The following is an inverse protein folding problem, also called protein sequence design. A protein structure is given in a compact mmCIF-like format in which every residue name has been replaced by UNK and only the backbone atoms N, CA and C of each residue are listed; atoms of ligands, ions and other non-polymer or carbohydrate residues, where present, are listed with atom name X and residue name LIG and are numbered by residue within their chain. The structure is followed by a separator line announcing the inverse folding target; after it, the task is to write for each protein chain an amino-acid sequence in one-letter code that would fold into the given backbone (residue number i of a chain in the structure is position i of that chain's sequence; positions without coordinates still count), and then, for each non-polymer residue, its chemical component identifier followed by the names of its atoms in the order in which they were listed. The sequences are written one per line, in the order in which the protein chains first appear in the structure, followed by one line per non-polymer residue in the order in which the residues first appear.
data_IF_692057142402
#
_entry.id   IF_692057142402
#
_cell.length_a   1.000
_cell.length_b   1.000
_cell.length_c   1.000
_cell.angle_alpha   90.00
_cell.angle_beta   90.00
_cell.angle_gamma   90.00
#
_symmetry.space_group_name_H-M   'P 1'
#
loop_
_entity.id
_entity.type
_entity.pdbx_description
1 polymer ?
#
# COMPACT_ATOMS: atom_id res chain seq x y z
N UNK A 1 13.24 11.78 5.12
CA UNK A 1 12.24 12.75 3.80
C UNK A 1 10.90 12.59 4.06
N UNK A 2 9.89 14.01 3.87
CA UNK A 2 9.10 13.93 4.11
C UNK A 2 8.00 14.15 2.90
N UNK A 3 7.27 13.40 1.99
CA UNK A 3 6.93 13.22 1.20
C UNK A 3 4.94 13.10 1.12
N UNK A 4 4.76 14.35 0.36
CA UNK A 4 2.68 14.61 0.12
C UNK A 4 2.87 14.25 -1.19
N UNK A 5 1.73 13.82 -1.38
CA UNK A 5 1.05 13.59 -2.63
C UNK A 5 -0.44 14.15 -2.66
N UNK A 6 -1.10 14.76 -3.38
CA UNK A 6 -2.67 14.82 -3.22
C UNK A 6 -2.85 14.69 -4.90
N UNK A 7 -3.83 13.71 -5.05
CA UNK A 7 -4.36 13.28 -6.20
C UNK A 7 -6.15 13.88 -6.77
N UNK A 8 -6.24 14.48 -7.49
CA UNK A 8 -8.47 14.95 -7.09
C UNK A 8 -8.92 15.22 -8.65
N UNK A 9 -9.49 14.31 -8.80
CA UNK A 9 -10.12 14.15 -9.69
C UNK A 9 -11.37 14.88 -10.06
N UNK A 10 -11.74 16.24 -10.94
CA UNK A 10 -12.44 16.68 -10.97
C UNK A 10 -13.30 17.24 -12.57
N UNK A 11 -14.80 16.21 -12.59
CA UNK A 11 -15.07 15.70 -14.08
C UNK A 11 -13.73 15.31 -14.69
N UNK A 12 -12.99 16.10 -16.06
CA UNK A 12 -12.26 15.55 -16.33
C UNK A 12 -10.58 15.82 -16.66
N UNK A 13 -10.95 16.43 -15.80
CA UNK A 13 -9.86 16.99 -14.72
C UNK A 13 -8.95 16.98 -13.60
N UNK A 14 -7.35 16.24 -13.44
CA UNK A 14 -6.83 15.82 -12.46
C UNK A 14 -5.79 16.67 -11.99
N UNK A 15 -6.14 17.15 -10.70
CA UNK A 15 -5.26 18.09 -10.17
C UNK A 15 -4.26 17.26 -9.77
N UNK A 16 -2.86 17.75 -9.37
CA UNK A 16 -2.08 16.96 -8.48
C UNK A 16 -1.04 18.21 -7.52
N UNK A 17 -1.37 17.69 -6.39
CA UNK A 17 -0.47 18.57 -5.27
C UNK A 17 0.49 17.98 -4.71
N UNK A 18 1.63 18.28 -4.70
CA UNK A 18 2.73 17.75 -3.96
C UNK A 18 4.16 18.13 -3.06
N UNK A 19 4.09 17.78 -2.30
CA UNK A 19 5.44 18.31 -1.33
C UNK A 19 6.80 17.15 -1.90
N UNK A 20 8.10 17.57 -1.86
CA UNK A 20 9.05 16.52 -1.68
C UNK A 20 9.26 16.07 -3.02
N UNK A 21 9.88 14.73 -3.25
CA UNK A 21 10.03 14.03 -4.51
C UNK A 21 8.67 12.80 -5.18
N UNK A 22 7.54 12.43 -4.52
CA UNK A 22 7.11 12.00 -4.99
C UNK A 22 6.09 12.92 -5.68
N UNK A 23 5.86 12.22 -7.07
CA UNK A 23 4.57 12.64 -7.95
C UNK A 23 3.53 12.09 -8.61
N UNK A 24 2.66 12.56 -9.23
CA UNK A 24 1.72 11.28 -10.47
C UNK A 24 1.93 12.01 -11.92
N UNK A 25 1.81 10.81 -12.30
CA UNK A 25 1.10 10.50 -14.09
C UNK A 25 -0.17 10.14 -14.20
N UNK A 26 -1.08 10.50 -15.01
CA UNK A 26 -2.71 10.62 -15.38
C UNK A 26 -2.29 9.83 -17.01
N UNK A 27 -2.53 8.03 -16.83
CA UNK A 27 -2.52 7.48 -17.94
C UNK A 27 -4.03 8.11 -18.79
N UNK A 28 -3.63 7.33 -20.43
CA UNK A 28 -4.33 8.03 -21.42
C UNK A 28 -5.77 6.76 -20.62
N UNK A 29 -5.97 5.83 -19.97
CA UNK A 29 -6.93 5.13 -19.17
C UNK A 29 -7.37 5.44 -18.13
N UNK A 30 -7.10 6.89 -17.72
CA UNK A 30 -7.71 7.56 -16.24
C UNK A 30 -6.57 6.82 -15.07
N UNK A 31 -5.83 5.81 -15.15
CA UNK A 31 -4.66 5.98 -14.49
C UNK A 31 -4.23 6.61 -13.94
N UNK A 32 -3.94 7.08 -12.84
CA UNK A 32 -2.93 8.25 -11.30
C UNK A 32 -1.83 6.92 -10.99
N UNK A 33 -0.81 7.23 -11.70
CA UNK A 33 0.23 6.42 -11.51
C UNK A 33 1.81 7.14 -10.80
N UNK A 34 1.25 6.74 -9.19
CA UNK A 34 2.43 7.37 -8.40
C UNK A 34 3.51 7.06 -8.67
N UNK A 35 4.25 7.98 -8.85
CA UNK A 35 6.10 8.00 -8.91
C UNK A 35 6.59 8.67 -7.75
N UNK A 36 7.31 7.37 -7.10
CA UNK A 36 8.19 7.95 -6.37
C UNK A 36 9.47 7.73 -6.81
N UNK A 37 9.94 8.69 -7.67
CA UNK A 37 11.18 8.70 -7.75
C UNK A 37 12.76 7.81 -7.31
N UNK A 38 12.58 7.97 -5.81
CA UNK A 38 13.67 7.43 -4.97
C UNK A 38 13.40 5.98 -5.66
N UNK A 39 12.22 5.31 -5.63
CA UNK A 39 11.57 3.93 -5.44
C UNK A 39 12.11 3.64 -4.00
N UNK A 40 13.20 3.64 -3.48
CA UNK A 40 13.45 3.68 -2.00
C UNK A 40 13.57 4.20 -1.15
N UNK A 41 13.29 3.75 0.06
CA UNK A 41 12.58 4.59 1.27
C UNK A 41 13.39 4.63 2.66
N UNK A 42 14.10 5.30 3.14
CA UNK A 42 15.27 4.95 3.92
C UNK A 42 14.63 5.77 5.42
N UNK A 43 15.95 5.44 7.10
CA UNK A 43 16.00 5.94 7.53
C UNK A 43 14.73 6.03 8.19
N UNK A 44 13.62 7.72 8.41
CA UNK A 44 12.78 7.94 8.95
C UNK A 44 11.35 8.75 8.04
N UNK A 45 11.70 8.32 6.60
CA UNK A 45 10.95 8.46 5.65
C UNK A 45 9.35 8.66 5.87
N UNK A 46 8.60 9.21 5.38
CA UNK A 46 7.19 9.37 5.54
C UNK A 46 6.50 9.95 4.36
N UNK A 47 5.79 9.01 4.16
CA UNK A 47 4.84 9.47 2.40
C UNK A 47 3.81 9.49 3.29
N UNK A 48 2.47 10.59 2.60
CA UNK A 48 1.59 10.96 2.40
C UNK A 48 0.87 10.50 1.39
N UNK A 49 -0.17 9.97 0.45
CA UNK A 49 -0.79 10.18 -0.02
C UNK A 49 -2.48 10.53 -0.43
N UNK A 50 -3.22 11.22 -0.63
CA UNK A 50 -4.17 11.45 -0.49
C UNK A 50 -5.14 11.32 -1.72
N UNK A 51 -5.80 10.71 -2.06
CA UNK A 51 -6.60 10.35 -3.55
C UNK A 51 -8.14 10.56 -3.28
N UNK A 52 -9.07 11.59 -4.29
CA UNK A 52 -10.09 12.06 -4.65
C UNK A 52 -10.57 11.75 -5.52
N UNK A 53 -12.09 10.97 -5.83
CA UNK A 53 -12.78 11.43 -6.91
C UNK A 53 -12.85 9.46 -7.34
N UNK A 54 -13.18 9.64 -8.92
CA UNK A 54 -13.41 8.16 -9.08
C UNK A 54 -12.03 8.10 -10.18
N UNK A 55 -10.88 6.97 -9.53
CA UNK A 55 -9.88 6.82 -9.96
C UNK A 55 -9.68 5.84 -10.18
N UNK A 56 -8.67 5.06 -10.75
CA UNK A 56 -7.56 3.96 -11.27
C UNK A 56 -6.07 4.08 -10.37
N UNK A 57 -5.65 3.63 -9.50
CA UNK A 57 -4.68 4.14 -9.04
C UNK A 57 -3.48 3.03 -8.50
N UNK A 58 -2.36 3.12 -9.33
CA UNK A 58 -1.15 2.40 -9.26
C UNK A 58 0.02 3.01 -9.06
N UNK A 59 1.50 2.37 -8.54
CA UNK A 59 2.73 2.86 -8.65
C UNK A 59 3.58 2.39 -10.12
N UNK A 60 4.72 3.20 -9.83
CA UNK A 60 5.26 3.32 -11.23
C UNK A 60 6.05 2.00 -11.06
N UNK A 61 6.79 1.88 -9.89
CA UNK A 61 7.49 0.23 -9.40
C UNK A 61 7.37 0.24 -8.16
N UNK A 62 8.11 -1.02 -7.82
CA UNK A 62 8.22 -1.15 -6.27
C UNK A 62 8.66 -0.41 -5.42
N UNK A 63 8.02 -0.14 -4.00
CA UNK A 63 8.14 0.65 -2.93
C UNK A 63 9.53 -0.32 -2.34
N UNK A 64 10.41 0.19 -2.50
CA UNK A 64 11.69 -0.76 -1.51
C UNK A 64 12.03 0.05 -0.29
N UNK A 65 11.78 -0.79 1.11
CA UNK A 65 12.15 -0.36 2.28
C UNK A 65 13.42 -0.84 2.72
N UNK A 66 14.49 -0.23 3.34
CA UNK A 66 15.82 -0.41 3.09
C UNK A 66 16.64 -1.00 4.78
N UNK A 67 17.24 -1.67 5.60
CA UNK A 67 17.63 -2.20 6.07
C UNK A 67 17.87 -1.11 7.14
N UNK A 68 17.30 -1.06 8.26
CA UNK A 68 17.50 -0.32 9.25
C UNK A 68 17.19 1.03 9.69
N UNK A 69 15.68 1.30 8.45
CA UNK A 69 14.72 1.96 8.52
C UNK A 69 13.42 1.68 9.33
N UNK A 70 12.46 2.79 9.26
CA UNK A 70 11.49 3.13 10.06
C UNK A 70 10.57 4.37 8.97
N UNK A 71 10.21 3.27 8.42
CA UNK A 71 9.18 4.10 7.58
C UNK A 71 7.88 3.99 7.54
N UNK A 72 7.24 5.50 7.48
CA UNK A 72 5.73 5.39 7.21
C UNK A 72 4.73 5.81 6.15
N UNK A 73 3.96 5.17 5.47
CA UNK A 73 3.06 5.38 4.45
C UNK A 73 1.84 5.19 4.74
N UNK A 74 1.17 6.45 4.30
CA UNK A 74 -0.36 6.76 5.09
C UNK A 74 -1.01 7.10 3.20
N UNK A 75 -2.22 6.63 3.10
CA UNK A 75 -2.91 6.47 2.63
C UNK A 75 -4.10 6.96 2.67
N UNK A 76 -4.71 7.82 2.72
CA UNK A 76 -5.89 8.69 2.40
C UNK A 76 -7.19 8.59 1.16
N UNK A 77 -8.11 8.14 0.83
CA UNK A 77 -8.90 7.76 -0.40
C UNK A 77 -10.35 7.95 -0.21
N UNK A 78 -11.16 8.85 -1.13
CA UNK A 78 -12.17 9.39 -0.84
C UNK A 78 -12.91 9.25 -2.63
N UNK A 79 -13.83 8.47 -2.82
CA UNK A 79 -14.61 8.37 -4.44
C UNK A 79 -15.57 7.41 -4.21
N UNK A 80 -16.64 7.54 -5.10
CA UNK A 80 -17.79 6.73 -5.11
C UNK A 80 -17.16 5.11 -6.22
N UNK A 81 -16.36 4.95 -6.78
CA UNK A 81 -15.65 4.30 -7.40
C UNK A 81 -14.10 3.89 -7.73
N UNK A 82 -13.27 2.84 -6.95
CA UNK A 82 -12.02 3.34 -6.97
C UNK A 82 -11.26 2.04 -7.09
N UNK A 83 -10.40 2.23 -7.80
CA UNK A 83 -9.56 0.96 -8.01
C UNK A 83 -7.86 1.18 -7.75
N UNK A 84 -7.48 0.25 -7.21
CA UNK A 84 -5.77 0.60 -6.03
C UNK A 84 -5.34 -0.34 -6.39
N UNK A 85 -4.54 -0.50 -7.41
CA UNK A 85 -3.42 -1.91 -7.46
C UNK A 85 -1.92 -1.79 -7.49
N UNK A 86 -1.56 -0.95 -6.00
CA UNK A 86 0.18 -1.06 -5.70
C UNK A 86 1.44 -2.03 -6.08
N UNK A 87 2.26 -1.70 -6.48
CA UNK A 87 3.40 -2.32 -6.59
C UNK A 87 3.48 -3.17 -5.22
N UNK A 88 4.23 -4.02 -5.12
CA UNK A 88 4.73 -4.88 -3.75
C UNK A 88 5.54 -3.82 -3.05
N UNK A 89 5.37 -4.08 -1.96
CA UNK A 89 5.69 -3.45 -1.02
C UNK A 89 7.18 -4.27 -0.75
N UNK A 90 8.34 -3.96 -0.36
CA UNK A 90 9.48 -4.87 -0.51
C UNK A 90 10.50 -4.15 1.20
N UNK A 91 10.15 -5.16 1.99
CA UNK A 91 11.18 -4.72 2.70
C UNK A 91 12.35 -5.61 3.34
N UNK A 92 13.35 -4.67 2.99
CA UNK A 92 14.71 -5.33 3.61
C UNK A 92 15.26 -6.06 5.01
N UNK A 93 15.75 -7.28 5.04
CA UNK A 93 16.00 -7.36 6.35
C UNK A 93 16.11 -6.21 7.42
N UNK A 94 15.82 -5.90 8.55
CA UNK A 94 15.99 -5.04 9.16
C UNK A 94 15.29 -3.80 9.15
N UNK A 95 13.53 -3.79 8.27
CA UNK A 95 12.97 -2.78 7.92
C UNK A 95 12.22 -2.89 8.83
N UNK A 96 11.87 -1.39 9.03
CA UNK A 96 10.47 -1.47 9.90
C UNK A 96 9.21 -0.27 9.24
N UNK A 97 8.46 -0.55 8.80
CA UNK A 97 7.22 -0.20 7.85
C UNK A 97 5.98 -0.08 8.83
N UNK A 98 4.90 1.09 9.06
CA UNK A 98 4.06 1.37 9.17
C UNK A 98 3.20 1.76 8.12
N UNK A 99 2.04 0.85 7.57
CA UNK A 99 1.13 1.47 6.30
C UNK A 99 -0.14 1.53 7.19
N UNK A 100 -0.60 2.64 6.76
CA UNK A 100 -2.22 3.01 7.46
C UNK A 100 -3.08 3.56 5.80
N UNK A 101 -4.27 3.08 5.51
CA UNK A 101 -5.22 3.18 4.70
C UNK A 101 -6.35 3.62 5.59
N UNK A 102 -6.54 4.76 5.08
CA UNK A 102 -8.22 5.15 4.95
C UNK A 102 -8.90 5.17 4.06
N UNK A 103 -9.89 4.72 3.90
CA UNK A 103 -10.72 4.44 2.51
C UNK A 103 -12.47 4.72 2.86
N UNK A 104 -12.76 5.99 1.91
CA UNK A 104 -14.09 6.13 2.02
C UNK A 104 -14.83 5.80 0.92
N UNK A 105 -15.51 4.96 0.49
CA UNK A 105 -15.90 4.28 -0.97
C UNK A 105 -17.37 3.66 -1.04
N UNK A 106 -17.74 3.80 -1.87
CA UNK A 106 -19.13 2.70 -2.12
C UNK A 106 -18.42 1.33 -3.09
N UNK A 107 -17.55 1.44 -4.04
CA UNK A 107 -17.00 0.56 -5.21
C UNK A 107 -15.92 0.44 -5.27
N UNK A 108 -15.04 -0.69 -4.35
CA UNK A 108 -13.56 -0.28 -3.99
C UNK A 108 -12.85 -2.03 -4.37
N UNK A 109 -11.89 -1.70 -5.16
CA UNK A 109 -10.96 -2.66 -5.01
C UNK A 109 -9.46 -2.02 -4.44
N UNK A 110 -9.20 -2.91 -3.51
CA UNK A 110 -7.65 -2.72 -2.93
C UNK A 110 -6.77 -3.60 -3.00
N UNK A 111 -5.54 -3.53 -3.62
CA UNK A 111 -4.39 -4.59 -3.95
C UNK A 111 -3.52 -3.95 -3.10
N UNK A 112 -3.20 -4.79 -1.68
CA UNK A 112 -1.77 -4.91 -1.19
C UNK A 112 -1.19 -6.01 -1.25
N UNK A 113 -0.20 -6.29 -1.53
CA UNK A 113 1.20 -7.09 -1.82
C UNK A 113 2.66 -6.63 -0.79
N UNK A 114 2.84 -7.52 -0.07
CA UNK A 114 3.91 -7.28 0.70
C UNK A 114 5.51 -8.39 0.72
N UNK A 115 6.21 -7.92 0.64
CA UNK A 115 7.33 -9.04 0.38
C UNK A 115 8.59 -9.08 1.00
N UNK A 116 9.04 -9.81 1.85
CA UNK A 116 9.71 -9.96 2.85
C UNK A 116 10.87 -10.32 2.68
N UNK A 117 12.10 -9.62 2.66
CA UNK A 117 13.14 -9.83 2.38
C UNK A 117 13.55 -10.16 0.65
N UNK A 118 15.14 -10.02 0.62
CA UNK A 118 15.24 -10.50 -1.48
C UNK A 118 15.27 -11.77 -1.69
N UNK A 119 14.43 -12.65 -1.88
CA UNK A 119 15.32 -13.83 -1.34
C UNK A 119 15.66 -14.38 -3.25
N UNK A 120 15.68 -13.87 -4.05
CA UNK A 120 16.38 -14.00 -5.25
C UNK A 120 17.71 -13.20 -5.11
N UNK A 121 17.53 -12.64 -4.13
CA UNK A 121 19.23 -12.14 -4.06
C UNK A 121 20.19 -12.52 -2.77
N UNK A 122 19.38 -13.94 -1.87
CA UNK A 122 19.90 -14.92 -0.95
C UNK A 122 19.42 -13.87 0.19
N UNK A 123 18.85 -12.97 0.48
CA UNK A 123 18.32 -12.54 1.71
C UNK A 123 17.04 -12.64 2.65
N UNK A 124 17.48 -13.17 3.73
CA UNK A 124 15.95 -13.38 4.54
C UNK A 124 15.63 -12.26 5.60
N UNK A 125 14.13 -11.96 5.22
CA UNK A 125 13.72 -11.12 6.68
C UNK A 125 14.07 -12.03 8.17
N UNK A 126 14.59 -11.39 8.59
CA UNK A 126 14.88 -12.49 9.57
C UNK A 126 14.80 -11.17 11.13
N UNK A 127 15.05 -9.65 10.98
CA UNK A 127 14.97 -8.71 11.89
C UNK A 127 14.16 -7.95 11.24
N UNK A 128 13.06 -6.86 12.12
CA UNK A 128 12.14 -5.70 11.99
C UNK A 128 10.95 -5.81 11.82
N UNK A 129 10.11 -4.90 11.52
CA UNK A 129 8.43 -5.08 11.31
C UNK A 129 7.71 -4.38 10.58
N UNK A 130 6.56 -5.23 9.85
CA UNK A 130 5.41 -4.35 9.30
C UNK A 130 4.11 -4.75 10.30
N UNK A 131 3.78 -2.99 10.29
CA UNK A 131 1.97 -3.29 10.81
C UNK A 131 1.52 -2.31 9.52
N UNK A 132 0.41 -2.95 8.70
CA UNK A 132 -0.65 -2.27 8.17
C UNK A 132 -1.73 -2.12 8.97
N UNK A 133 -2.25 -1.23 8.81
CA UNK A 133 -4.17 -1.08 9.22
C UNK A 133 -4.64 -0.29 7.73
N UNK A 134 -6.00 -1.27 7.43
CA UNK A 134 -7.02 -0.87 6.80
C UNK A 134 -8.18 -0.61 7.14
N UNK A 135 -8.61 1.01 7.46
CA UNK A 135 -9.66 1.13 7.54
C UNK A 135 -10.79 1.73 6.22
N UNK A 136 -11.71 0.73 6.13
CA UNK A 136 -12.89 0.98 4.92
C UNK A 136 -14.27 1.21 5.40
N UNK A 137 -14.45 2.22 4.85
CA UNK A 137 -15.81 3.15 5.23
C UNK A 137 -17.07 3.07 3.98
N UNK A 138 -18.16 2.82 4.02
CA UNK A 138 -18.92 3.26 3.13
C UNK A 138 -19.22 4.50 3.20
N UNK A 139 -20.07 5.38 1.45
CA UNK A 139 -20.34 6.84 1.64
C UNK A 139 -20.81 7.26 3.06
N UNK A 140 -21.72 6.40 3.53
CA UNK A 140 -22.78 7.05 4.67
C UNK A 140 -21.32 7.03 5.83
N UNK A 141 -20.25 7.08 6.00
CA UNK A 141 -19.29 6.89 7.36
C UNK A 141 -19.18 5.71 8.04
N UNK A 142 -20.13 4.47 7.89
CA UNK A 142 -20.11 2.93 8.17
C UNK A 142 -18.81 2.67 7.68
N UNK A 143 -18.20 1.83 9.23
CA UNK A 143 -17.29 1.11 8.74
C UNK A 143 -17.61 0.01 8.13
N UNK A 144 -16.83 -0.91 7.21
CA UNK A 144 -17.28 -2.25 6.24
C UNK A 144 -15.80 -2.72 7.06
N UNK A 145 -14.65 -2.62 7.01
CA UNK A 145 -13.47 -3.36 6.90
C UNK A 145 -12.42 -2.68 7.95
N UNK A 146 -12.18 -3.15 8.74
CA UNK A 146 -11.20 -3.28 9.74
C UNK A 146 -9.80 -4.56 9.93
N UNK A 147 -8.83 -4.26 8.86
CA UNK A 147 -7.78 -5.25 8.54
C UNK A 147 -6.82 -4.46 9.16
N UNK A 148 -6.11 -5.58 9.50
CA UNK A 148 -4.40 -5.39 10.28
C UNK A 148 -3.60 -6.46 10.18
N UNK A 149 -2.51 -6.08 9.66
CA UNK A 149 -1.72 -7.00 9.36
C UNK A 149 -0.16 -6.83 10.21
N UNK A 150 0.14 -7.36 11.25
CA UNK A 150 1.63 -7.14 11.74
C UNK A 150 2.47 -8.22 11.80
N UNK A 151 3.48 -7.98 11.47
CA UNK A 151 4.84 -9.03 10.86
C UNK A 151 6.40 -8.84 12.16
N UNK A 152 6.41 -9.26 12.85
CA UNK A 152 7.33 -8.78 13.61
C UNK A 152 8.66 -9.97 13.52
N UNK A 153 9.61 -9.41 13.34
CA UNK A 153 11.00 -10.53 13.16
C UNK A 153 10.55 -11.67 11.77
N UNK A 154 11.08 -12.70 12.66
CA UNK A 154 10.61 -14.05 11.65
C UNK A 154 9.55 -14.56 11.99
N UNK A 155 8.13 -14.45 12.28
CA UNK A 155 6.99 -14.71 12.63
C UNK A 155 6.15 -14.87 11.59
N UNK A 156 6.67 -14.54 10.35
CA UNK A 156 6.39 -14.97 9.10
C UNK A 156 6.14 -16.03 9.03
N UNK A 157 7.46 -16.91 9.13
CA UNK A 157 7.92 -17.72 8.46
C UNK A 157 7.01 -19.15 9.88
N UNK A 158 6.22 -18.86 10.65
CA UNK A 158 5.31 -19.52 11.15
C UNK A 158 4.16 -20.25 10.07
N UNK A 159 4.07 -21.84 9.81
CA UNK A 159 2.85 -22.11 9.18
C UNK A 159 1.23 -21.81 9.63
N UNK A 160 1.23 -21.45 11.25
CA UNK A 160 0.23 -20.98 11.86
C UNK A 160 -0.02 -19.36 12.37
N UNK A 161 0.92 -19.13 11.45
CA UNK A 161 0.82 -17.01 11.41
C UNK A 161 0.45 -16.69 10.33
N UNK A 162 1.52 -16.43 9.30
CA UNK A 162 1.58 -16.22 7.64
C UNK A 162 1.98 -17.43 7.05
N UNK A 163 3.03 -17.67 7.51
CA UNK A 163 3.30 -18.68 6.80
C UNK A 163 4.21 -19.00 5.35
N UNK A 164 4.20 -17.89 5.11
CA UNK A 164 5.65 -17.34 4.23
C UNK A 164 5.76 -15.76 3.80
N UNK A 165 6.32 -15.50 2.77
CA UNK A 165 7.09 -13.95 2.88
C UNK A 165 6.38 -13.09 1.49
N UNK A 166 5.33 -13.64 0.95
CA UNK A 166 4.71 -12.88 -0.13
C UNK A 166 3.30 -13.01 0.91
N UNK A 167 2.68 -11.39 0.77
CA UNK A 167 1.12 -11.72 1.06
C UNK A 167 0.72 -10.50 0.47
N UNK A 168 -0.53 -10.98 -0.07
CA UNK A 168 -1.24 -10.33 -0.57
C UNK A 168 -2.80 -10.07 -0.28
N UNK A 169 -3.00 -9.07 0.05
CA UNK A 169 -4.33 -8.92 0.51
C UNK A 169 -5.28 -7.98 -0.60
N UNK A 170 -5.98 -8.92 -0.80
CA UNK A 170 -7.29 -7.99 -1.85
C UNK A 170 -8.92 -7.81 -1.03
N UNK A 171 -8.96 -6.25 -0.93
CA UNK A 171 -10.21 -5.90 -0.55
C UNK A 171 -11.14 -5.35 -1.48
N UNK A 172 -12.05 -6.35 -1.94
CA UNK A 172 -12.62 -5.98 -3.20
C UNK A 172 -14.51 -5.16 -2.46
N UNK A 173 -14.94 -3.90 -2.54
CA UNK A 173 -16.25 -3.84 -2.35
C UNK A 173 -17.09 -3.34 -3.57
N UNK A 174 -18.19 -4.01 -3.36
CA UNK A 174 -19.15 -4.02 -4.35
C UNK A 174 -20.68 -3.29 -3.84
N UNK A 175 -21.39 -2.46 -4.35
CA UNK A 175 -22.19 -1.85 -3.36
C UNK A 175 -22.25 -1.68 -1.82
N UNK A 176 -21.30 -1.13 -0.98
CA UNK A 176 -20.77 -1.41 0.38
C UNK A 176 -20.83 -2.63 0.98
N UNK A 177 -20.85 -3.65 -0.02
CA UNK A 177 -20.73 -5.26 0.55
C UNK A 177 -19.27 -5.49 0.47
N UNK A 178 -17.97 -5.52 1.08
CA UNK A 178 -16.95 -6.00 1.44
C UNK A 178 -16.39 -7.75 0.95
N UNK A 179 -15.55 -7.80 0.46
CA UNK A 179 -14.81 -9.00 0.20
C UNK A 179 -13.43 -8.96 0.75
N UNK A 180 -12.74 -9.78 1.85
CA UNK A 180 -11.42 -9.80 2.13
C UNK A 180 -11.00 -11.05 1.70
N UNK A 181 -9.90 -10.87 0.67
CA UNK A 181 -8.91 -12.20 0.36
C UNK A 181 -7.42 -11.94 0.90
N UNK A 182 -7.08 -12.65 1.79
CA UNK A 182 -5.76 -13.07 1.78
C UNK A 182 -5.12 -13.88 1.35
N UNK A 183 -4.08 -14.09 0.71
CA UNK A 183 -3.51 -15.21 0.09
C UNK A 183 -1.98 -15.00 0.23
N UNK A 184 -1.21 -16.52 0.82
CA UNK A 184 0.47 -16.13 1.02
C UNK A 184 0.84 -17.35 0.27
N UNK A 185 2.05 -16.37 -0.40
CA UNK A 185 3.15 -17.96 -0.74
C UNK A 185 4.39 -17.80 -0.43
N UNK A 186 5.12 -18.84 -0.59
CA UNK A 186 6.81 -19.00 -0.26
C UNK A 186 7.32 -18.91 -1.37
N UNK A 187 7.95 -17.96 -1.99
CA UNK A 187 9.09 -17.95 -3.12
C UNK A 187 10.22 -17.99 -2.22
N UNK A 188 10.41 -19.51 -2.47
CA UNK A 188 11.80 -20.40 -2.37
C UNK A 188 12.77 -20.88 -3.45
N UNK A 189 13.64 -20.09 -2.67
CA UNK A 189 15.19 -20.50 -3.77
C UNK A 189 15.59 -22.01 -3.53
#
# INVERSE_FOLDING_TARGET
MYNYLRVEKDEDRIMVKRIGSINALVSWDNWVVIANPSEVMAHEDKTIVEIHGNLKVTEASFTKVMSDSKVTLEYYVTGEDVVIEMKPLLLYDGASCNVRWKVKSRNLRLIETVVLGRTHHGEVFRKGSLKSVTEVMDQDGMLKVYDTMEIVDQAWMDPNFAGGNVIKTIIDMKNGEPEVIRSVERWYS
#
